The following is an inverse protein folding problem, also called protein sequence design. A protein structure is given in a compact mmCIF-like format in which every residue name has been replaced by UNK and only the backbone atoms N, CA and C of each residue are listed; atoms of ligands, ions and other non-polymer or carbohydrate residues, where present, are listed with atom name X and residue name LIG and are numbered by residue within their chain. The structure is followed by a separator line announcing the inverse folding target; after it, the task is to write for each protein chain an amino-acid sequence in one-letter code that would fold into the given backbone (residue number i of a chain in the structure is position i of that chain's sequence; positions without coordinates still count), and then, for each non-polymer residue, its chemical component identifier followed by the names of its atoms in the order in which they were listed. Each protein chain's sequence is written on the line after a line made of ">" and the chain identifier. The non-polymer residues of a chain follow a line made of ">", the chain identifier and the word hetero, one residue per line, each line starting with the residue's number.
data_IF_012291957764
#
_entry.id   IF_012291957764
#
_cell.length_a   1.000
_cell.length_b   1.000
_cell.length_c   1.000
_cell.angle_alpha   90.00
_cell.angle_beta   90.00
_cell.angle_gamma   90.00
#
_symmetry.space_group_name_H-M   'P 1'
#
loop_
_entity.id
_entity.type
_entity.pdbx_description
1 polymer ?
#
# COMPACT_ATOMS: atom_id res chain seq x y z
N UNK A 1 1.12 -19.99 5.34
CA UNK A 1 1.25 -18.69 6.28
C UNK A 1 -0.22 -18.67 6.75
N UNK A 2 -0.35 -18.43 8.27
CA UNK A 2 -1.83 -17.52 8.98
C UNK A 2 -1.72 -16.20 9.24
N UNK A 3 -2.43 -15.55 8.82
CA UNK A 3 -2.63 -14.36 9.50
C UNK A 3 -4.12 -14.01 10.42
N UNK A 4 -3.67 -13.77 11.51
CA UNK A 4 -4.47 -13.74 12.43
C UNK A 4 -5.56 -11.78 12.12
N UNK A 5 -6.59 -11.63 11.90
CA UNK A 5 -7.55 -10.43 11.86
C UNK A 5 -8.75 -10.71 12.73
N UNK A 6 -8.76 -9.28 13.84
CA UNK A 6 -9.72 -9.04 13.87
C UNK A 6 -10.61 -7.76 13.73
N UNK A 7 -11.81 -8.21 13.07
CA UNK A 7 -12.84 -6.86 12.76
C UNK A 7 -13.14 -5.98 14.27
N UNK A 8 -12.83 -4.82 13.74
CA UNK A 8 -13.31 -4.09 15.12
C UNK A 8 -14.34 -2.94 14.80
N UNK A 9 -15.11 -3.26 13.21
CA UNK A 9 -16.47 -2.19 12.94
C UNK A 9 -17.12 -3.24 12.29
N UNK A 10 -18.62 -2.68 12.52
CA UNK A 10 -19.54 -4.13 11.84
C UNK A 10 -19.23 -4.24 10.31
N UNK A 11 -19.14 -2.91 9.71
CA UNK A 11 -19.07 -3.03 8.00
C UNK A 11 -17.60 -3.91 8.05
N UNK A 12 -16.50 -4.47 8.96
CA UNK A 12 -15.39 -4.66 8.12
C UNK A 12 -15.81 -5.93 7.65
N UNK A 13 -14.81 -6.55 6.69
CA UNK A 13 -15.12 -7.48 5.36
C UNK A 13 -13.43 -8.05 5.64
N UNK A 14 -13.51 -9.35 5.97
CA UNK A 14 -12.27 -10.46 5.85
C UNK A 14 -11.90 -10.11 4.46
N UNK A 15 -10.81 -9.83 3.97
CA UNK A 15 -9.61 -9.66 3.23
C UNK A 15 -9.81 -11.32 2.42
N UNK A 16 -10.47 -11.28 0.85
CA UNK A 16 -9.78 -12.24 0.32
C UNK A 16 -9.57 -12.12 -1.18
N UNK A 17 -8.64 -13.37 -1.80
CA UNK A 17 -8.07 -13.31 -2.95
C UNK A 17 -9.42 -13.52 -4.06
N UNK A 18 -9.31 -12.77 -4.98
CA UNK A 18 -10.21 -13.24 -6.01
C UNK A 18 -10.12 -14.12 -6.81
N UNK A 19 -8.36 -14.59 -7.37
CA UNK A 19 -8.06 -16.09 -7.86
C UNK A 19 -6.95 -16.37 -6.86
N UNK A 20 -6.85 -17.64 -7.69
CA UNK A 20 -5.91 -18.57 -6.90
C UNK A 20 -4.57 -17.91 -7.15
N UNK A 21 -4.68 -17.19 -8.56
CA UNK A 21 -3.31 -16.22 -8.78
C UNK A 21 -3.10 -15.19 -8.30
N UNK A 22 -4.02 -14.53 -7.83
CA UNK A 22 -3.87 -12.91 -7.26
C UNK A 22 -2.63 -13.24 -6.11
N UNK A 23 -1.57 -12.31 -6.21
CA UNK A 23 -1.16 -11.73 -5.25
C UNK A 23 -1.74 -10.72 -4.71
N UNK A 24 -2.37 -9.84 -4.71
CA UNK A 24 -2.90 -9.46 -3.51
C UNK A 24 -4.76 -9.18 -3.77
N UNK A 25 -5.05 -8.95 -2.41
CA UNK A 25 -6.33 -8.95 -1.87
C UNK A 25 -7.05 -7.65 -1.84
N UNK A 26 -8.31 -7.70 -2.16
CA UNK A 26 -8.52 -5.91 -2.07
C UNK A 26 -8.88 -5.85 -0.12
N UNK A 27 -8.79 -4.62 0.15
CA UNK A 27 -8.97 -3.65 0.92
C UNK A 27 -10.37 -2.64 1.00
N UNK A 28 -11.69 -3.02 1.99
CA UNK A 28 -12.83 -2.38 2.07
C UNK A 28 -12.99 -1.18 2.81
N UNK A 29 -13.57 -0.42 2.41
CA UNK A 29 -13.60 0.98 2.97
C UNK A 29 -15.15 0.34 4.31
N UNK A 30 -14.95 0.85 5.28
CA UNK A 30 -15.92 0.75 6.17
C UNK A 30 -17.10 1.86 7.05
N UNK A 31 -16.83 2.96 6.28
CA UNK A 31 -17.02 4.69 6.02
C UNK A 31 -17.42 5.31 4.90
N UNK A 32 -18.30 5.87 5.11
CA UNK A 32 -18.13 7.04 3.85
C UNK A 32 -16.80 8.41 4.09
N UNK A 33 -16.14 8.31 2.81
CA UNK A 33 -15.16 9.60 3.28
C UNK A 33 -15.21 10.18 1.57
N UNK A 34 -15.43 11.90 1.42
CA UNK A 34 -14.78 12.72 1.00
C UNK A 34 -13.46 13.06 0.71
N UNK A 35 -12.98 12.66 -0.28
CA UNK A 35 -11.59 13.09 -1.45
C UNK A 35 -12.08 14.21 -1.93
N UNK A 36 -11.57 15.84 -1.71
CA UNK A 36 -11.73 16.72 -2.39
C UNK A 36 -10.47 16.40 -3.60
N UNK A 37 -10.19 17.26 -4.78
CA UNK A 37 -9.88 17.46 -5.65
C UNK A 37 -8.71 17.86 -5.15
N UNK A 38 -7.69 17.61 -5.65
CA UNK A 38 -5.95 17.50 -5.12
C UNK A 38 -5.92 16.96 -3.73
N UNK A 39 -6.96 16.90 -3.24
CA UNK A 39 -6.64 16.41 -1.57
C UNK A 39 -6.38 14.96 -0.94
N UNK A 40 -6.29 14.47 0.00
CA UNK A 40 -6.14 13.54 0.93
C UNK A 40 -6.87 13.13 1.70
N UNK A 41 -7.37 11.83 1.61
CA UNK A 41 -8.30 11.57 2.63
C UNK A 41 -7.80 10.09 3.58
N UNK A 42 -8.21 9.77 4.93
CA UNK A 42 -7.87 8.86 5.54
C UNK A 42 -8.98 7.84 5.51
N UNK A 43 -8.94 6.44 4.86
CA UNK A 43 -10.24 6.08 5.16
C UNK A 43 -9.61 4.33 5.89
N UNK A 44 -10.72 3.96 6.63
CA UNK A 44 -10.92 3.09 7.37
C UNK A 44 -11.37 2.13 7.20
N UNK A 45 -10.35 0.52 7.29
CA UNK A 45 -10.94 -0.50 6.70
C UNK A 45 -11.51 -1.51 7.85
N UNK A 46 -11.73 -1.21 9.40
CA UNK A 46 -12.50 -1.89 10.28
C UNK A 46 -11.26 -3.19 10.66
N UNK A 47 -9.98 -3.43 10.73
CA UNK A 47 -9.60 -4.30 10.74
C UNK A 47 -8.03 -4.17 11.55
N UNK A 48 -7.74 -4.91 12.36
CA UNK A 48 -6.47 -5.23 12.63
C UNK A 48 -5.81 -6.57 12.45
N UNK A 49 -4.75 -6.66 12.39
CA UNK A 49 -4.09 -7.96 12.11
C UNK A 49 -2.31 -8.49 12.59
N UNK A 50 -2.59 -9.70 12.73
CA UNK A 50 -0.99 -9.91 13.05
C UNK A 50 -0.05 -10.50 12.22
N UNK A 51 0.86 -10.28 11.88
CA UNK A 51 1.66 -11.21 10.84
C UNK A 51 2.51 -12.14 11.78
N UNK A 52 3.46 -13.18 10.95
CA UNK A 52 4.17 -13.63 11.56
C UNK A 52 5.47 -12.43 11.16
N UNK A 53 6.88 -12.89 11.88
CA UNK A 53 7.62 -12.94 12.17
C UNK A 53 8.05 -12.81 10.95
N UNK A 54 8.79 -11.59 10.04
CA UNK A 54 9.75 -11.91 9.20
C UNK A 54 9.02 -11.68 7.52
N UNK A 55 7.67 -11.11 7.87
CA UNK A 55 6.25 -10.96 6.37
C UNK A 55 6.13 -9.10 7.04
N UNK A 56 5.61 -8.66 5.90
CA UNK A 56 5.10 -7.07 6.06
C UNK A 56 3.67 -7.13 5.73
N UNK A 57 2.70 -6.52 5.29
CA UNK A 57 1.49 -5.81 4.76
C UNK A 57 1.92 -5.09 4.35
N UNK A 58 1.88 -5.09 2.42
CA UNK A 58 2.44 -3.92 2.19
C UNK A 58 0.44 -3.84 1.40
N UNK A 59 0.18 -2.04 1.41
CA UNK A 59 -0.66 -1.23 0.79
C UNK A 59 -0.49 -0.53 0.15
N UNK A 60 -1.29 -1.07 -1.52
CA UNK A 60 -0.66 -0.68 -2.51
C UNK A 60 -2.30 0.13 -3.22
N UNK A 61 -1.71 0.87 -4.12
CA UNK A 61 -3.12 1.58 -5.39
C UNK A 61 -3.41 0.22 -6.17
N UNK A 62 -4.59 0.48 -6.33
CA UNK A 62 -5.70 -0.34 -7.42
C UNK A 62 -5.55 0.18 -8.64
N UNK A 63 -4.99 -0.56 -9.69
CA UNK A 63 -5.01 0.14 -10.95
C UNK A 63 -5.68 0.60 -11.66
N UNK A 64 -7.61 0.24 -11.30
CA UNK A 64 -8.55 0.60 -12.03
C UNK A 64 -9.05 1.92 -11.18
N UNK A 65 -8.94 2.15 -9.92
CA UNK A 65 -8.68 3.61 -9.10
C UNK A 65 -7.67 4.69 -9.77
N UNK A 66 -6.58 4.18 -10.09
CA UNK A 66 -5.31 5.01 -11.04
C UNK A 66 -5.54 5.39 -11.81
N UNK A 67 -6.33 4.60 -12.92
CA UNK A 67 -6.80 4.66 -14.17
C UNK A 67 -7.62 5.23 -14.54
N UNK A 68 -8.88 5.36 -13.93
CA UNK A 68 -10.27 5.63 -13.98
C UNK A 68 -10.61 6.66 -13.06
N UNK A 69 -10.25 7.59 -12.13
CA UNK A 69 -10.38 8.00 -11.29
C UNK A 69 -9.09 8.84 -10.82
N UNK A 70 -7.68 8.49 -11.38
CA UNK A 70 -6.55 9.22 -10.42
C UNK A 70 -6.69 9.57 -8.88
N UNK A 71 -6.54 7.61 -9.01
CA UNK A 71 -6.67 8.10 -6.79
C UNK A 71 -5.86 7.30 -6.73
N UNK A 72 -5.33 7.16 -5.65
CA UNK A 72 -3.72 6.58 -5.63
C UNK A 72 -3.65 6.48 -3.67
N UNK A 73 -3.01 5.41 -3.60
CA UNK A 73 -2.87 5.19 -1.88
C UNK A 73 -1.38 5.92 -2.03
N UNK A 74 -1.44 7.28 -1.32
CA UNK A 74 -0.39 7.90 -1.40
C UNK A 74 1.43 7.76 -0.66
N UNK A 75 0.88 7.04 -0.14
CA UNK A 75 2.32 6.31 0.28
C UNK A 75 2.99 5.02 -0.16
N UNK A 76 2.09 4.46 -1.67
CA UNK A 76 2.17 3.62 -1.57
C UNK A 76 3.63 2.99 -2.26
N UNK A 77 4.07 1.64 -1.92
CA UNK A 77 3.64 0.93 -0.82
C UNK A 77 3.32 1.17 0.48
N UNK A 78 2.76 1.33 0.98
CA UNK A 78 2.07 1.45 2.49
C UNK A 78 3.13 0.44 3.18
N UNK A 79 3.16 0.29 4.59
CA UNK A 79 4.15 -0.37 5.13
C UNK A 79 3.07 -0.77 6.22
N UNK A 80 2.56 -1.96 6.67
CA UNK A 80 1.82 -2.41 8.06
C UNK A 80 3.29 -3.21 8.34
N UNK A 81 3.65 -3.15 9.27
CA UNK A 81 4.83 -4.40 10.46
C UNK A 81 4.03 -5.36 10.97
N UNK A 82 4.97 -6.02 10.98
CA UNK A 82 4.31 -7.51 11.58
C UNK A 82 3.51 -7.39 13.42
N UNK A 83 4.55 -6.26 14.02
CA UNK A 83 4.33 -5.80 15.13
C UNK A 83 3.02 -5.01 15.40
N UNK A 84 2.68 -4.26 14.34
CA UNK A 84 1.81 -3.32 14.58
C UNK A 84 0.42 -4.23 15.08
N UNK A 85 -0.75 -3.42 15.53
CA UNK A 85 -1.94 -3.89 16.19
C UNK A 85 -2.97 -3.12 16.00
N UNK A 86 -2.08 -2.01 15.53
CA UNK A 86 -3.74 -1.07 15.02
C UNK A 86 -4.59 -1.23 14.11
N UNK A 87 -5.51 -0.40 14.02
CA UNK A 87 -6.57 -0.70 12.52
C UNK A 87 -5.91 -0.09 11.55
N UNK A 88 -5.84 -1.33 10.37
CA UNK A 88 -5.18 -0.57 8.75
C UNK A 88 -6.39 0.51 8.25
N UNK A 89 -5.66 1.76 8.15
CA UNK A 89 -6.34 2.84 7.37
C UNK A 89 -5.21 3.11 6.04
N UNK A 90 -5.95 3.47 5.06
CA UNK A 90 -5.49 3.91 3.77
C UNK A 90 -5.63 5.55 4.13
N UNK A 91 -4.36 5.62 3.17
CA UNK A 91 -4.17 7.30 2.85
C UNK A 91 -4.40 7.40 1.37
N UNK A 92 -5.45 7.80 0.74
CA UNK A 92 -5.59 8.70 -0.77
C UNK A 92 -5.56 9.89 -0.96
N UNK A 93 -4.97 9.64 -1.99
CA UNK A 93 -4.81 11.14 -2.83
C UNK A 93 -5.71 11.21 -4.05
N UNK A 94 -6.41 12.13 -4.16
CA UNK A 94 -6.92 12.56 -5.06
C UNK A 94 -6.66 13.41 -5.86
N UNK A 95 -5.61 12.71 -7.30
CA UNK A 95 -5.15 13.61 -8.40
C UNK A 95 -6.28 14.34 -9.83
N UNK A 96 -7.06 14.14 -9.29
CA UNK A 96 -8.08 14.51 -10.52
C UNK A 96 -9.08 16.00 -9.74
N UNK A 97 -9.26 16.92 -10.75
CA UNK A 97 -10.13 18.04 -10.74
C UNK A 97 -11.54 17.68 -10.18
N UNK A 98 -12.22 16.29 -9.75
CA UNK A 98 -13.57 16.29 -9.38
C UNK A 98 -13.45 15.72 -7.82
N UNK A 99 -14.18 15.52 -7.44
CA UNK A 99 -14.41 14.62 -5.75
C UNK A 99 -14.89 13.25 -5.99
N UNK A 100 -13.74 12.91 -5.47
CA UNK A 100 -14.06 11.78 -5.14
C UNK A 100 -14.31 11.09 -3.70
N UNK A 101 -15.76 10.58 -4.25
CA UNK A 101 -16.66 9.24 -2.99
C UNK A 101 -15.95 8.36 -2.91
N UNK A 102 -15.93 8.01 -1.34
CA UNK A 102 -16.20 6.78 -1.03
C UNK A 102 -17.26 5.94 -0.34
N UNK A 103 -17.73 5.18 -0.73
CA UNK A 103 -18.73 4.13 -0.18
C UNK A 103 -18.22 3.29 0.90
N UNK A 104 -19.30 2.69 2.22
CA UNK A 104 -18.78 1.89 2.62
C UNK A 104 -19.01 0.53 1.84
N UNK A 105 -17.97 -0.70 1.93
CA UNK A 105 -17.59 -1.78 1.22
C UNK A 105 -17.02 -1.02 -0.04
N UNK A 106 -16.54 -0.30 -0.65
CA UNK A 106 -15.53 0.05 -1.82
C UNK A 106 -14.25 -0.57 -1.68
N UNK A 107 -13.93 -0.79 -2.84
CA UNK A 107 -12.34 -1.18 -2.44
C UNK A 107 -11.47 -0.61 -3.60
N UNK A 108 -10.88 0.26 -2.26
CA UNK A 108 -10.17 1.51 -1.76
C UNK A 108 -8.65 1.41 -2.29
N UNK A 109 -7.83 0.15 -1.65
CA UNK A 109 -6.73 -0.83 -2.03
C UNK A 109 -6.54 -1.97 -2.23
N UNK A 110 -5.31 -2.23 -2.10
CA UNK A 110 -5.46 -4.01 -2.00
C UNK A 110 -4.02 -4.25 -1.04
N UNK A 111 -4.16 -5.09 -0.70
CA UNK A 111 -2.78 -5.05 0.19
C UNK A 111 -2.39 -6.99 -0.35
N UNK A 112 -0.96 -6.62 0.04
CA UNK A 112 0.20 -7.49 -0.42
C UNK A 112 1.09 -7.82 0.60
N UNK A 113 1.00 -9.54 1.29
CA UNK A 113 2.34 -10.23 1.94
C UNK A 113 3.18 -10.41 1.62
N UNK A 114 4.08 -9.70 2.10
CA UNK A 114 5.60 -9.58 1.24
C UNK A 114 6.68 -10.17 2.60
N UNK A 115 7.62 -11.12 1.88
CA UNK A 115 8.54 -11.49 3.20
C UNK A 115 9.73 -9.76 3.39
N UNK A 116 10.02 -9.96 4.62
CA UNK A 116 11.07 -8.81 4.85
C UNK A 116 12.50 -9.25 5.27
N UNK A 117 13.65 -8.73 4.82
CA UNK A 117 14.81 -8.96 5.24
C UNK A 117 14.88 -8.27 6.16
N UNK A 118 15.70 -8.21 7.29
CA UNK A 118 16.38 -7.14 8.62
C UNK A 118 18.11 -6.80 7.93
N UNK A 119 18.89 -6.26 7.68
CA UNK A 119 19.76 -5.81 7.58
C UNK A 119 20.44 -5.32 8.48
N UNK A 120 22.42 -5.54 8.77
CA UNK A 120 22.57 -4.91 9.95
C UNK A 120 23.41 -4.26 9.15
N UNK A 121 23.36 -2.68 9.40
CA UNK A 121 23.90 -1.80 8.90
C UNK A 121 25.52 -1.39 9.96
N UNK A 122 26.56 -1.33 8.62
CA UNK A 122 28.08 -1.66 9.07
C UNK A 122 28.66 0.00 8.63
N UNK A 123 29.37 0.58 9.12
CA UNK A 123 29.88 2.30 8.81
C UNK A 123 31.27 1.65 8.59
N UNK A 124 31.52 2.19 7.52
CA UNK A 124 33.16 1.93 6.63
C UNK A 124 33.14 3.52 5.97
N UNK A 125 34.36 3.31 5.92
CA UNK A 125 34.97 4.38 5.37
C UNK A 125 34.93 4.90 3.72
N UNK A 126 35.08 3.77 3.07
CA UNK A 126 34.79 3.60 1.78
C UNK A 126 33.57 2.58 1.00
N UNK A 127 33.35 2.23 0.05
CA UNK A 127 32.61 1.32 -0.41
C UNK A 127 33.59 0.72 -1.80
N UNK A 128 33.01 -0.30 -2.35
CA UNK A 128 33.91 -0.69 -3.35
C UNK A 128 33.24 -0.12 -4.06
N UNK A 129 34.21 0.03 -5.82
CA UNK A 129 34.53 0.27 -7.19
C UNK A 129 33.12 -0.51 -7.83
N UNK A 130 32.34 0.51 -8.64
CA UNK A 130 31.70 -0.34 -9.66
C UNK A 130 31.74 0.20 -10.66
N UNK A 131 31.37 -0.27 -12.39
CA UNK A 131 31.38 0.28 -13.38
C UNK A 131 30.14 1.63 -13.67
N UNK A 132 29.03 1.32 -12.69
CA UNK A 132 28.20 2.49 -12.73
C UNK A 132 28.74 3.51 -11.62
N UNK A 133 29.49 3.28 -11.03
CA UNK A 133 29.50 4.64 -10.07
C UNK A 133 28.67 4.91 -9.11
N UNK A 134 29.01 6.32 -9.52
CA UNK A 134 27.35 7.03 -8.72
C UNK A 134 26.54 7.53 -9.87
N UNK A 135 26.45 6.92 -10.86
CA UNK A 135 25.41 7.24 -12.19
C UNK A 135 23.94 6.70 -11.98
N UNK A 136 23.26 7.93 -11.66
CA UNK A 136 21.66 7.43 -11.44
C UNK A 136 21.09 8.77 -11.67
N UNK A 137 19.80 8.99 -10.87
CA UNK A 137 18.48 9.74 -11.86
C UNK A 137 18.73 10.06 -13.42
N UNK A 138 18.66 9.25 -13.99
CA UNK A 138 18.68 9.09 -15.35
C UNK A 138 19.48 9.20 -16.43
N UNK A 139 20.96 9.14 -15.70
CA UNK A 139 22.26 9.25 -16.54
C UNK A 139 22.39 8.39 -17.77
N UNK A 140 21.72 7.87 -17.85
CA UNK A 140 21.58 6.56 -19.14
C UNK A 140 20.30 7.23 -20.18
N UNK A 141 19.84 8.36 -20.07
CA UNK A 141 18.74 9.32 -20.97
C UNK A 141 16.95 8.44 -20.56
N UNK A 142 16.34 9.10 -21.40
CA UNK A 142 15.30 8.79 -21.44
C UNK A 142 14.87 8.02 -22.34
N UNK A 143 15.46 8.35 -23.90
CA UNK A 143 15.39 8.02 -25.02
C UNK A 143 16.41 7.27 -25.80
N UNK A 144 16.16 6.10 -25.94
CA UNK A 144 17.51 5.22 -27.27
C UNK A 144 17.48 5.94 -28.32
N UNK A 145 19.08 6.25 -28.31
CA UNK A 145 19.80 6.72 -29.24
C UNK A 145 19.22 5.86 -30.22
#
# INVERSE_FOLDING_TARGET
>A
MKIKIQKIHPNALIPEYQTEGSSGFDLHAVEEVMIKPHGVGLVKIGICLSLEVGYELQVRTRSGLALNHQVMVLNSPGTVDNDYRGEIKVILANLSDKDFKVQVGDRIAQGVVQKTYKAEFIECEQLDETSRGSGGFGSTGVSKA
#
